data_IF_526205065465
#
_entry.id   IF_526205065465
#
_cell.length_a   1.000
_cell.length_b   1.000
_cell.length_c   1.000
_cell.angle_alpha   90.00
_cell.angle_beta   90.00
_cell.angle_gamma   90.00
#
_symmetry.space_group_name_H-M   'P 1'
#
loop_
_entity.id
_entity.type
_entity.pdbx_description
1 polymer ?
#
# COMPACT_ATOMS: atom_id res chain seq x y z
N UNK A 1 8.07 5.53 0.43
CA UNK A 1 8.19 6.82 0.50
C UNK A 1 7.44 8.01 1.33
N UNK A 2 8.00 8.82 2.22
CA UNK A 2 7.52 9.36 3.08
C UNK A 2 7.60 10.96 2.44
N UNK A 3 6.18 11.60 2.59
CA UNK A 3 5.87 12.76 1.01
C UNK A 3 4.59 13.97 2.63
N UNK A 4 5.83 15.24 2.77
CA UNK A 4 4.55 16.01 3.28
C UNK A 4 4.29 17.25 2.10
N UNK A 5 3.42 18.03 2.91
CA UNK A 5 3.11 19.43 1.87
C UNK A 5 4.38 20.50 2.82
N UNK A 6 4.61 21.61 1.99
CA UNK A 6 5.58 22.15 2.75
C UNK A 6 5.12 23.79 2.57
N UNK A 7 3.57 23.68 2.03
CA UNK A 7 2.82 24.74 1.89
C UNK A 7 1.10 24.22 2.35
N UNK A 8 0.54 24.45 3.23
CA UNK A 8 -0.89 24.64 3.37
C UNK A 8 -2.27 25.02 2.61
N UNK A 9 -1.38 25.55 1.15
CA UNK A 9 -2.17 26.06 0.20
C UNK A 9 -1.94 25.29 -1.10
N UNK A 10 -2.38 24.53 -2.00
CA UNK A 10 -2.51 23.99 -3.19
C UNK A 10 -1.84 22.94 -3.48
N UNK A 11 -2.55 22.19 -2.23
CA UNK A 11 -2.15 20.80 -2.03
C UNK A 11 -3.53 19.77 -1.43
N UNK A 12 -4.85 20.35 -1.72
CA UNK A 12 -5.89 19.86 -1.00
C UNK A 12 -6.16 18.72 -0.40
N UNK A 13 -5.98 17.76 -1.70
CA UNK A 13 -6.46 16.29 -1.64
C UNK A 13 -5.12 16.15 -0.34
N UNK A 14 -4.52 16.04 -0.43
CA UNK A 14 -2.76 15.53 0.77
C UNK A 14 -3.25 16.55 2.06
N UNK A 15 -3.88 17.74 1.90
CA UNK A 15 -3.70 18.11 3.14
C UNK A 15 -5.12 17.84 3.56
N UNK A 16 -5.99 17.49 3.17
CA UNK A 16 -7.35 17.33 3.66
C UNK A 16 -7.33 15.66 4.25
N UNK A 17 -6.29 14.78 3.49
CA UNK A 17 -5.96 13.48 3.95
C UNK A 17 -4.83 13.29 5.07
N UNK A 18 -4.35 14.21 5.21
CA UNK A 18 -3.34 14.56 6.42
C UNK A 18 -4.23 15.00 7.61
N UNK A 19 -5.13 15.80 7.45
CA UNK A 19 -6.00 16.75 8.29
C UNK A 19 -7.28 15.68 9.36
N UNK A 20 -7.12 14.47 8.55
CA UNK A 20 -8.58 13.43 8.79
C UNK A 20 -7.53 12.72 9.34
N UNK A 21 -6.36 11.66 9.36
CA UNK A 21 -6.01 10.63 9.31
C UNK A 21 -4.61 10.94 9.91
N UNK A 22 -4.12 11.97 10.04
CA UNK A 22 -2.38 12.45 10.28
C UNK A 22 -1.41 11.60 9.91
N UNK A 23 -0.57 11.02 10.47
CA UNK A 23 0.81 10.58 9.69
C UNK A 23 0.31 9.56 9.34
N UNK A 24 0.04 8.86 7.93
CA UNK A 24 -0.70 7.72 7.71
C UNK A 24 -0.30 6.60 6.67
N UNK A 25 -0.85 5.46 6.03
CA UNK A 25 -0.42 5.01 4.86
C UNK A 25 -1.55 5.68 3.71
N UNK A 26 -1.05 6.26 2.65
CA UNK A 26 -2.35 6.62 1.83
C UNK A 26 -2.51 6.17 0.77
N UNK A 27 -1.45 5.31 0.37
CA UNK A 27 -0.77 4.48 -1.04
C UNK A 27 -0.05 3.24 0.04
N UNK A 28 -0.44 1.84 -0.89
CA UNK A 28 0.37 0.82 -1.12
C UNK A 28 0.50 0.80 -2.23
N UNK A 29 2.24 0.66 -2.97
CA UNK A 29 2.11 0.15 -4.29
C UNK A 29 2.98 -0.70 -4.74
N UNK A 30 2.15 -1.39 -5.51
CA UNK A 30 3.01 -2.98 -6.19
C UNK A 30 3.72 -2.78 -7.53
N UNK A 31 4.55 -3.03 -6.99
CA UNK A 31 5.66 -3.20 -8.38
C UNK A 31 5.03 -4.51 -9.55
N UNK A 32 4.55 -5.05 -10.91
CA UNK A 32 4.05 -5.04 -11.60
C UNK A 32 4.57 -5.73 -12.94
N UNK A 33 4.67 -6.83 -13.65
CA UNK A 33 4.53 -6.46 -15.40
C UNK A 33 4.26 -6.23 -16.17
N UNK A 34 2.60 -6.12 -15.96
CA UNK A 34 1.69 -5.10 -16.74
C UNK A 34 0.57 -4.45 -15.93
N UNK A 35 0.64 -3.19 -15.55
CA UNK A 35 -0.13 -2.02 -14.91
C UNK A 35 -1.07 -1.57 -15.51
N UNK A 36 -0.99 -1.55 -16.71
CA UNK A 36 -2.49 -1.07 -17.65
C UNK A 36 -3.73 -2.56 -17.70
N UNK A 37 -3.26 -3.88 -17.82
CA UNK A 37 -3.49 -4.85 -17.72
C UNK A 37 -4.38 -5.06 -16.58
N UNK A 38 -3.95 -4.85 -15.66
CA UNK A 38 -4.07 -5.08 -13.99
C UNK A 38 -5.22 -4.18 -13.54
N UNK A 39 -4.63 -3.00 -14.12
CA UNK A 39 -5.89 -1.85 -13.93
C UNK A 39 -7.11 -1.89 -14.68
N UNK A 40 -6.87 -2.26 -15.89
CA UNK A 40 -8.45 -2.66 -17.07
C UNK A 40 -9.19 -3.83 -16.13
N UNK A 41 -8.55 -4.51 -16.19
CA UNK A 41 -9.29 -5.83 -15.16
C UNK A 41 -10.03 -5.75 -14.08
N UNK A 42 -9.34 -4.71 -13.05
CA UNK A 42 -9.70 -4.45 -12.04
C UNK A 42 -10.66 -3.74 -11.90
N UNK A 43 -11.07 -2.40 -12.55
CA UNK A 43 -11.97 -1.79 -12.92
C UNK A 43 -12.76 -2.89 -13.80
N UNK A 44 -12.57 -3.11 -14.45
CA UNK A 44 -13.78 -4.24 -15.41
C UNK A 44 -15.01 -4.73 -14.12
N UNK A 45 -14.14 -5.48 -13.59
CA UNK A 45 -14.81 -6.10 -12.09
C UNK A 45 -15.10 -5.32 -11.11
N UNK A 46 -15.49 -4.04 -10.94
CA UNK A 46 -15.79 -2.58 -10.24
C UNK A 46 -15.42 -2.05 -9.09
N UNK A 47 -13.69 -2.17 -9.40
CA UNK A 47 -12.64 -1.20 -8.84
C UNK A 47 -12.89 0.45 -9.16
N UNK A 48 -12.82 0.78 -8.17
CA UNK A 48 -12.93 2.55 -8.71
C UNK A 48 -11.36 2.76 -8.94
N UNK A 49 -11.10 3.44 -10.35
CA UNK A 49 -9.83 4.30 -11.06
C UNK A 49 -10.12 5.37 -10.29
N UNK A 50 -8.29 5.59 -9.95
CA UNK A 50 -8.00 7.23 -9.65
C UNK A 50 -7.19 7.37 -10.46
N UNK A 51 -6.42 7.20 -10.91
CA UNK A 51 -5.33 7.36 -12.37
C UNK A 51 -5.41 6.27 -13.00
N UNK A 52 -6.07 6.19 -14.11
CA UNK A 52 -5.52 5.72 -15.64
C UNK A 52 -4.37 5.26 -15.97
N UNK A 53 -3.47 4.07 -16.63
CA UNK A 53 -2.04 3.79 -17.10
C UNK A 53 -1.72 5.18 -17.99
N UNK A 54 -1.35 5.03 -17.27
CA UNK A 54 0.15 6.83 -17.89
C UNK A 54 1.87 6.29 -17.36
N UNK A 55 2.39 6.89 -18.65
CA UNK A 55 3.45 6.75 -18.62
C UNK A 55 4.24 7.96 -18.07
N UNK A 56 5.34 7.54 -16.96
CA UNK A 56 6.22 8.65 -16.73
C UNK A 56 7.71 8.37 -17.53
N UNK A 57 8.06 9.51 -17.90
CA UNK A 57 9.62 9.03 -18.87
C UNK A 57 10.62 9.88 -17.93
N UNK A 58 11.94 9.44 -17.78
CA UNK A 58 13.34 9.80 -17.32
C UNK A 58 13.62 10.78 -18.16
N UNK A 59 13.94 11.89 -18.33
CA UNK A 59 14.48 12.82 -18.59
C UNK A 59 15.61 13.19 -19.19
N UNK A 60 16.34 12.47 -18.38
CA UNK A 60 17.84 11.81 -18.29
C UNK A 60 18.60 10.20 -19.07
N UNK A 61 17.49 9.93 -19.96
CA UNK A 61 17.43 8.92 -20.59
C UNK A 61 17.45 7.44 -20.16
N UNK A 62 16.75 7.44 -18.89
CA UNK A 62 17.24 6.42 -17.88
C UNK A 62 16.25 5.16 -17.91
N UNK A 63 14.95 5.81 -18.75
CA UNK A 63 13.89 5.19 -19.58
C UNK A 63 12.50 5.30 -18.91
N UNK A 64 11.47 4.65 -18.79
CA UNK A 64 9.88 5.17 -18.44
C UNK A 64 9.47 3.85 -17.44
N UNK A 65 8.84 4.61 -16.65
CA UNK A 65 7.54 3.53 -15.96
C UNK A 65 6.26 4.44 -16.03
N UNK A 66 5.37 3.31 -16.48
CA UNK A 66 4.16 3.18 -16.58
C UNK A 66 3.28 2.98 -14.96
N UNK A 67 2.40 3.94 -14.64
CA UNK A 67 1.87 3.87 -13.24
C UNK A 67 -0.17 3.57 -13.72
N UNK A 68 -0.68 2.79 -12.60
CA UNK A 68 -2.08 3.36 -12.92
C UNK A 68 -2.33 3.53 -10.97
N UNK A 69 -3.81 4.04 -10.71
CA UNK A 69 -3.88 3.82 -9.07
C UNK A 69 -5.65 3.49 -9.08
N UNK A 70 -5.76 2.26 -8.20
CA UNK A 70 -7.22 2.40 -7.81
C UNK A 70 -7.57 2.28 -6.66
N UNK A 71 -8.65 2.76 -6.11
CA UNK A 71 -9.22 3.14 -4.97
C UNK A 71 -9.58 1.48 -3.92
N UNK A 72 -8.81 1.68 -2.94
CA UNK A 72 -9.12 0.06 -2.00
C UNK A 72 -10.31 0.71 -1.51
N UNK A 73 -10.37 0.17 -0.06
CA UNK A 73 -11.54 0.38 1.25
C UNK A 73 -10.58 2.15 1.77
N UNK A 74 -11.55 2.60 2.59
CA UNK A 74 -11.52 3.81 3.31
C UNK A 74 -10.92 5.17 1.80
N UNK A 75 -9.76 5.81 2.41
CA UNK A 75 -9.26 6.84 1.70
C UNK A 75 -7.89 6.14 0.36
N UNK A 76 -7.55 4.87 1.05
CA UNK A 76 -6.09 4.15 0.76
C UNK A 76 -6.35 3.55 -0.57
N UNK A 77 -5.43 3.72 -1.58
CA UNK A 77 -5.15 3.52 -3.12
C UNK A 77 -3.95 2.24 -3.35
N UNK A 78 -3.77 1.77 -4.34
CA UNK A 78 -2.88 0.88 -4.24
C UNK A 78 -2.41 1.60 -6.01
N UNK A 79 -1.42 1.78 -5.97
CA UNK A 79 -0.66 2.35 -7.05
C UNK A 79 -0.18 0.83 -7.70
N UNK A 80 -0.14 0.53 -8.77
CA UNK A 80 0.60 -0.29 -10.01
C UNK A 80 1.88 0.22 -10.20
N UNK A 81 2.46 -0.31 -10.66
CA UNK A 81 4.26 0.47 -11.00
C UNK A 81 4.81 -0.92 -11.47
N UNK A 82 4.96 -0.98 -13.01
CA UNK A 82 5.68 -1.34 -14.08
C UNK A 82 7.15 -0.57 -14.42
N UNK A 83 7.70 -1.16 -14.34
CA UNK A 83 9.30 -0.57 -14.46
C UNK A 83 9.91 -1.35 -15.33
N UNK A 84 9.77 -1.26 -16.75
CA UNK A 84 10.00 -1.82 -17.74
C UNK A 84 11.40 -2.00 -18.29
N UNK A 85 11.74 -0.84 -18.41
CA UNK A 85 13.59 -0.23 -18.77
C UNK A 85 13.81 0.55 -18.01
N UNK A 86 13.44 1.14 -16.66
CA UNK A 86 13.49 2.06 -15.48
C UNK A 86 15.05 1.48 -14.55
N UNK A 87 15.82 2.49 -15.10
CA UNK A 87 17.45 2.26 -14.74
C UNK A 87 17.82 3.41 -13.40
N UNK A 88 17.03 4.51 -13.37
CA UNK A 88 17.06 5.52 -12.09
C UNK A 88 16.45 5.08 -10.71
N UNK A 89 16.94 6.28 -10.42
CA UNK A 89 16.45 6.31 -8.90
C UNK A 89 15.18 6.39 -8.65
N UNK A 90 14.24 4.97 -7.85
CA UNK A 90 12.84 4.87 -7.30
C UNK A 90 12.03 5.19 -8.80
N UNK A 91 11.95 6.55 -8.99
CA UNK A 91 10.77 6.87 -9.98
C UNK A 91 11.07 8.07 -10.56
N UNK A 92 10.90 8.30 -12.12
CA UNK A 92 11.27 9.35 -12.51
C UNK A 92 11.13 10.79 -12.27
N UNK A 93 12.09 11.65 -12.55
CA UNK A 93 12.20 12.56 -11.33
C UNK A 93 12.80 12.64 -9.92
N UNK A 94 13.05 11.44 -9.48
CA UNK A 94 14.01 11.48 -8.41
C UNK A 94 15.47 11.55 -8.71
N UNK A 95 16.35 11.60 -8.15
CA UNK A 95 17.80 12.25 -8.11
C UNK A 95 18.24 11.60 -6.26
N UNK A 96 19.34 11.13 -7.01
CA UNK A 96 20.47 10.63 -5.61
C UNK A 96 20.79 12.02 -4.53
N UNK A 97 20.30 12.01 -3.47
CA UNK A 97 20.49 12.78 -2.70
C UNK A 97 21.90 13.27 -2.89
N UNK A 98 22.51 14.25 -2.98
CA UNK A 98 24.05 15.03 -3.03
C UNK A 98 24.56 14.73 -1.61
N UNK A 99 24.19 14.73 -0.89
CA UNK A 99 24.51 14.70 0.29
C UNK A 99 24.69 13.30 0.96
N UNK A 100 25.85 12.85 1.46
CA UNK A 100 25.83 11.25 2.39
C UNK A 100 25.45 11.56 3.79
N UNK A 101 23.97 10.97 4.37
CA UNK A 101 23.97 11.07 5.97
C UNK A 101 25.46 10.50 6.63
N UNK A 102 25.94 11.60 7.08
CA UNK A 102 27.41 11.28 7.98
C UNK A 102 27.22 9.90 8.65
N UNK A 103 25.63 9.75 9.73
CA UNK A 103 25.58 8.58 10.44
C UNK A 103 25.77 7.25 9.76
N UNK A 104 25.87 7.23 8.30
CA UNK A 104 26.00 6.06 8.06
C UNK A 104 26.98 5.55 8.20
N UNK A 105 27.96 6.27 7.91
CA UNK A 105 29.21 5.81 8.36
C UNK A 105 29.77 5.63 10.02
N UNK A 106 29.02 6.06 10.74
CA UNK A 106 29.14 5.30 11.81
C UNK A 106 28.41 4.22 12.86
N UNK A 107 27.42 3.67 11.89
CA UNK A 107 26.63 2.63 12.49
C UNK A 107 26.57 1.62 11.42
N UNK A 108 26.33 0.63 11.59
CA UNK A 108 26.00 -0.80 10.93
C UNK A 108 25.25 -0.57 9.82
N UNK A 109 24.82 -0.66 8.61
CA UNK A 109 23.34 -0.69 8.07
C UNK A 109 22.67 -1.39 8.15
N UNK A 110 21.57 -0.95 8.38
CA UNK A 110 20.76 -2.18 8.34
C UNK A 110 20.57 -2.91 7.06
N UNK A 111 20.55 -4.17 7.00
CA UNK A 111 20.23 -4.77 5.73
C UNK A 111 19.30 -4.96 5.55
N UNK A 112 17.86 -3.83 5.21
CA UNK A 112 16.76 -3.77 4.41
C UNK A 112 16.87 -4.59 3.09
N UNK A 113 15.61 -5.69 2.87
CA UNK A 113 15.93 -6.41 1.65
C UNK A 113 14.12 -5.90 0.73
N UNK A 114 13.14 -6.03 1.99
CA UNK A 114 11.56 -5.54 1.27
C UNK A 114 10.76 -5.29 2.88
N UNK A 115 9.54 -4.82 1.78
CA UNK A 115 8.56 -4.99 2.82
C UNK A 115 7.62 -5.72 2.65
N UNK A 116 7.72 -6.42 3.82
CA UNK A 116 7.16 -8.01 3.66
C UNK A 116 5.65 -7.99 3.46
N UNK A 117 4.99 -7.13 4.36
CA UNK A 117 3.54 -6.93 4.49
C UNK A 117 3.14 -5.53 4.81
N UNK A 118 1.62 -5.13 4.41
CA UNK A 118 0.72 -3.68 4.90
C UNK A 118 -0.17 -4.41 5.85
N UNK A 119 -0.32 -4.16 6.81
CA UNK A 119 -1.78 -4.33 7.08
C UNK A 119 -2.74 -3.50 7.07
N UNK A 120 -3.95 -3.17 6.89
CA UNK A 120 -5.10 -2.61 6.80
C UNK A 120 -6.30 -3.22 7.77
N UNK A 121 -6.58 -2.10 8.75
CA UNK A 121 -7.59 -2.43 9.77
C UNK A 121 -8.78 -1.85 9.56
N UNK A 122 -9.53 -2.46 9.69
CA UNK A 122 -11.32 -2.30 9.33
C UNK A 122 -11.87 -2.06 10.55
N UNK A 123 -12.97 -1.53 10.10
CA UNK A 123 -14.41 -1.81 11.62
C UNK A 123 -14.54 -2.79 11.86
N UNK A 124 -15.24 -3.19 13.06
CA UNK A 124 -16.04 -4.24 13.66
C UNK A 124 -17.18 -5.06 12.33
N UNK A 125 -16.71 -6.56 12.11
CA UNK A 125 -17.78 -6.60 10.98
C UNK A 125 -17.16 -5.97 9.13
N UNK A 126 -16.24 -5.33 8.70
CA UNK A 126 -15.85 -5.20 7.72
C UNK A 126 -14.56 -6.01 6.90
N UNK A 127 -14.08 -6.59 7.77
CA UNK A 127 -12.54 -7.17 7.20
C UNK A 127 -13.15 -8.16 5.88
N UNK A 128 -14.25 -9.09 6.45
CA UNK A 128 -14.49 -10.14 4.78
C UNK A 128 -15.14 -9.01 3.86
N UNK A 129 -15.41 -8.02 3.96
CA UNK A 129 -15.82 -7.27 2.71
C UNK A 129 -14.74 -6.76 1.88
N UNK A 130 -13.43 -6.68 3.00
CA UNK A 130 -12.15 -5.96 2.28
C UNK A 130 -11.73 -6.86 1.92
N UNK A 131 -11.82 -7.94 2.35
CA UNK A 131 -10.68 -9.71 1.88
C UNK A 131 -11.66 -9.80 0.61
N UNK A 132 -12.50 -9.67 0.47
CA UNK A 132 -13.25 -10.25 -0.71
C UNK A 132 -12.83 -9.27 -1.75
N UNK A 133 -13.03 -8.09 -1.71
CA UNK A 133 -12.61 -7.06 -2.66
C UNK A 133 -11.13 -7.35 -3.29
N UNK A 134 -9.90 -7.74 -2.65
CA UNK A 134 -8.73 -8.13 -3.02
C UNK A 134 -9.18 -9.58 -3.84
N UNK A 135 -9.77 -10.79 -3.37
CA UNK A 135 -9.91 -11.67 -3.94
C UNK A 135 -11.00 -11.33 -5.43
N UNK A 136 -11.66 -10.49 -5.31
CA UNK A 136 -12.01 -10.32 -6.90
C UNK A 136 -11.51 -9.28 -8.04
N UNK A 137 -10.87 -8.19 -7.34
CA UNK A 137 -10.52 -7.09 -7.74
C UNK A 137 -9.12 -7.66 -8.32
N UNK A 138 -8.37 -8.19 -8.17
CA UNK A 138 -7.03 -8.62 -7.94
C UNK A 138 -6.34 -9.92 -8.25
N UNK A 139 -7.50 -10.78 -8.42
CA UNK A 139 -7.11 -12.63 -7.82
C UNK A 139 -6.42 -12.91 -6.73
N UNK A 140 -6.63 -12.20 -5.94
CA UNK A 140 -5.53 -12.38 -4.66
C UNK A 140 -6.46 -13.91 -3.84
N UNK A 141 -5.76 -14.70 -2.86
CA UNK A 141 -6.40 -15.60 -2.17
C UNK A 141 -6.44 -15.70 -0.93
N UNK A 142 -7.15 -16.25 -0.14
CA UNK A 142 -6.77 -15.91 1.09
C UNK A 142 -5.44 -17.25 1.42
N UNK A 143 -4.66 -16.80 1.96
CA UNK A 143 -3.54 -17.10 2.51
C UNK A 143 -3.59 -17.95 3.70
N UNK A 144 -4.12 -16.75 4.78
CA UNK A 144 -4.04 -17.43 5.80
C UNK A 144 -5.22 -16.52 6.89
N UNK A 145 -5.43 -17.17 7.70
CA UNK A 145 -6.61 -16.43 8.78
C UNK A 145 -6.57 -16.86 10.43
N UNK A 146 -6.99 -16.19 11.14
CA UNK A 146 -6.53 -16.17 12.77
C UNK A 146 -7.94 -15.49 13.09
N UNK A 147 -8.22 -16.23 14.07
CA UNK A 147 -9.55 -15.78 15.01
C UNK A 147 -9.38 -15.50 16.24
N UNK A 148 -10.48 -14.61 17.10
CA UNK A 148 -10.24 -13.91 18.06
C UNK A 148 -10.17 -15.27 19.17
N UNK A 149 -9.86 -15.99 19.05
CA UNK A 149 -9.61 -17.86 20.09
C UNK A 149 -8.26 -17.53 20.20
N UNK A 150 -7.40 -17.22 18.79
CA UNK A 150 -5.72 -17.64 19.22
C UNK A 150 -5.38 -16.12 18.97
N UNK A 151 -5.73 -15.38 18.81
CA UNK A 151 -5.05 -13.85 18.90
C UNK A 151 -5.51 -12.71 19.93
N UNK A 152 -5.29 -12.86 21.01
CA UNK A 152 -5.95 -12.41 22.35
C UNK A 152 -4.97 -11.85 23.08
N UNK A 153 -5.29 -10.93 23.97
CA UNK A 153 -4.56 -10.91 24.94
C UNK A 153 -5.66 -10.69 26.81
N UNK A 154 -5.41 -10.39 27.87
CA UNK A 154 -6.31 -10.63 28.84
C UNK A 154 -7.85 -9.58 28.53
N UNK A 155 -7.12 -8.39 27.89
CA UNK A 155 -7.88 -7.42 27.76
C UNK A 155 -8.72 -7.17 26.19
N UNK A 156 -8.14 -7.89 24.69
CA UNK A 156 -8.63 -7.14 24.23
C UNK A 156 -8.44 -8.40 22.97
N UNK A 157 -9.27 -8.82 21.82
CA UNK A 157 -8.51 -9.32 20.93
C UNK A 157 -9.00 -8.80 19.53
N UNK A 158 -8.01 -9.57 18.19
CA UNK A 158 -8.99 -9.27 17.06
C UNK A 158 -8.82 -10.51 15.97
N UNK A 159 -9.44 -10.32 14.49
CA UNK A 159 -9.94 -11.21 13.80
C UNK A 159 -9.00 -10.62 12.84
N UNK A 160 -8.19 -11.91 12.09
CA UNK A 160 -6.91 -10.98 10.93
C UNK A 160 -7.69 -12.85 10.03
N UNK A 161 -7.63 -12.07 8.37
CA UNK A 161 -7.26 -12.78 7.19
C UNK A 161 -6.31 -11.97 6.56
N UNK A 162 -5.62 -12.97 6.29
CA UNK A 162 -4.20 -12.51 4.78
C UNK A 162 -4.58 -13.06 3.96
N UNK A 163 -4.78 -12.11 2.90
CA UNK A 163 -4.93 -12.43 1.46
C UNK A 163 -3.47 -12.15 0.63
N UNK A 164 -3.21 -12.86 -0.75
CA UNK A 164 -2.19 -13.02 -1.18
C UNK A 164 -2.36 -13.19 -2.83
N UNK A 165 -1.22 -11.94 -3.27
CA UNK A 165 -1.16 -12.70 -4.85
C UNK A 165 -0.75 -14.40 -5.04
N UNK A 166 -0.68 -14.42 -6.58
CA UNK A 166 -0.80 -15.89 -6.54
C UNK A 166 0.53 -16.50 -6.13
N UNK A 167 1.88 -15.90 -6.57
CA UNK A 167 3.28 -16.52 -6.16
C UNK A 167 3.38 -16.11 -4.35
N UNK A 168 2.48 -15.64 -3.19
CA UNK A 168 2.24 -15.70 -1.98
C UNK A 168 3.44 -14.54 -1.43
N UNK A 169 4.22 -13.49 -2.84
CA UNK A 169 4.53 -12.54 -2.28
C UNK A 169 4.49 -10.81 -1.79
N UNK A 170 3.08 -11.06 -2.14
CA UNK A 170 2.46 -10.03 -2.04
C UNK A 170 1.57 -9.91 -1.07
N UNK A 171 1.89 -10.02 0.18
CA UNK A 171 0.52 -10.15 1.55
C UNK A 171 0.08 -8.89 2.38
N UNK A 172 -1.47 -8.43 2.40
CA UNK A 172 -1.90 -7.88 2.76
C UNK A 172 -2.64 -8.53 3.82
N UNK A 173 -2.48 -8.64 4.75
CA UNK A 173 -3.54 -8.61 5.99
C UNK A 173 -4.67 -7.61 6.42
N UNK A 174 -5.68 -8.52 6.81
CA UNK A 174 -6.74 -7.09 7.14
C UNK A 174 -7.09 -7.64 8.09
N UNK A 175 -7.46 -6.85 9.16
CA UNK A 175 -7.58 -6.85 10.66
C UNK A 175 -8.96 -6.52 11.02
N UNK A 176 -9.87 -6.70 12.18
CA UNK A 176 -10.95 -5.93 12.66
C UNK A 176 -10.94 -6.28 14.10
N UNK A 177 -11.96 -5.44 14.81
CA UNK A 177 -11.68 -5.83 15.89
C UNK A 177 -12.43 -6.92 16.55
N UNK A 178 -12.42 -7.48 17.55
CA UNK A 178 -13.26 -8.52 18.50
C UNK A 178 -13.31 -7.97 19.69
N UNK A 179 -14.69 -8.62 20.60
CA UNK A 179 -14.99 -8.13 21.67
C UNK A 179 -13.68 -8.79 22.59
N UNK A 180 -13.95 -7.86 23.50
CA UNK A 180 -12.62 -7.79 24.76
C UNK A 180 -12.86 -6.85 25.98
N UNK A 181 -11.94 -6.82 27.28
CA UNK A 181 -12.49 -6.26 28.07
C UNK A 181 -12.13 -4.40 27.85
N UNK A 182 -11.41 -4.48 26.87
CA UNK A 182 -11.40 -2.93 26.41
C UNK A 182 -11.32 -2.89 24.83
N UNK A 183 -11.88 -1.58 24.90
CA UNK A 183 -11.85 -1.46 23.51
C UNK A 183 -10.34 -1.36 22.44
N UNK A 184 -10.72 -2.16 21.63
CA UNK A 184 -9.56 -2.39 20.46
C UNK A 184 -9.02 -1.16 19.98
N UNK A 185 -7.47 -1.13 19.67
CA UNK A 185 -6.67 -0.19 19.34
C UNK A 185 -7.09 -0.19 17.51
N UNK A 186 -7.51 -1.08 17.04
CA UNK A 186 -8.20 -1.34 15.70
C UNK A 186 -9.46 -0.86 15.23
#
# INVERSE_FOLDING_TARGET
>A
MFKSTLNPTGHEEFNSHHALHGDGVKDVAFTVDDAAGIYEKAVSRGATGVHEPHTLTCEDGNGSVIMATVKTYGDTTHTFVQRQDYKGNFLPGFIKHPLEEPYNKLVEQPKLECIDHCVGNQPDGEMEAAAAWYEKMLDFHRFWSIDDKMLHTEYSALRSVVVADFDEVVKMPINEPAEGKRKSQI
#
